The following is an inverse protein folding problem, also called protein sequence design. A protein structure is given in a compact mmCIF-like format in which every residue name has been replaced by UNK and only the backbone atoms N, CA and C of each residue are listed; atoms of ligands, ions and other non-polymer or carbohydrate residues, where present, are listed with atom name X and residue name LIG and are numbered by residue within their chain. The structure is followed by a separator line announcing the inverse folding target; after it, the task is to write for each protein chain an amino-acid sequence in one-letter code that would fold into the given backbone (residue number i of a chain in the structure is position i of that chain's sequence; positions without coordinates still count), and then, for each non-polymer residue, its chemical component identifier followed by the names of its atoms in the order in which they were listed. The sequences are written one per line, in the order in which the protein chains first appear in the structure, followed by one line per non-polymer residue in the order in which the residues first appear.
data_IF_025968805438
#
_entry.id   IF_025968805438
#
_cell.length_a   1.000
_cell.length_b   1.000
_cell.length_c   1.000
_cell.angle_alpha   90.00
_cell.angle_beta   90.00
_cell.angle_gamma   90.00
#
_symmetry.space_group_name_H-M   'P 1'
#
loop_
_entity.id
_entity.type
_entity.pdbx_description
1 polymer ?
#
# COMPACT_ATOMS: atom_id res chain seq x y z
N UNK A 1 -22.33 -10.09 -22.85
CA UNK A 1 -21.75 -10.33 -21.31
C UNK A 1 -20.10 -9.94 -20.65
N UNK A 2 -20.11 -8.72 -20.23
CA UNK A 2 -18.42 -8.83 -20.23
C UNK A 2 -18.47 -9.44 -18.97
N UNK A 3 -17.59 -10.15 -18.96
CA UNK A 3 -17.16 -11.25 -17.51
C UNK A 3 -16.28 -10.20 -16.83
N UNK A 4 -15.60 -9.35 -16.95
CA UNK A 4 -14.83 -8.52 -16.05
C UNK A 4 -14.99 -8.11 -14.70
N UNK A 5 -14.61 -8.55 -13.87
CA UNK A 5 -14.50 -8.16 -12.13
C UNK A 5 -14.60 -6.75 -12.83
N UNK A 6 -15.61 -6.36 -11.71
CA UNK A 6 -15.31 -4.84 -11.26
C UNK A 6 -14.78 -4.50 -10.53
N UNK A 7 -13.56 -4.22 -9.78
CA UNK A 7 -12.61 -4.19 -8.73
C UNK A 7 -12.62 -2.81 -8.41
N UNK A 8 -12.80 -2.57 -6.96
CA UNK A 8 -12.38 -1.38 -6.33
C UNK A 8 -11.63 -1.90 -4.68
N UNK A 9 -9.64 -1.18 -5.56
CA UNK A 9 -9.05 -1.03 -4.15
C UNK A 9 -8.87 -0.13 -3.27
N UNK A 10 -9.44 -0.88 -2.14
CA UNK A 10 -8.97 -0.07 -0.93
C UNK A 10 -7.12 0.44 -0.56
N UNK A 11 -6.50 1.64 -0.99
CA UNK A 11 -5.36 1.49 -0.31
C UNK A 11 -5.07 2.08 1.17
N UNK A 12 -4.36 1.76 1.79
CA UNK A 12 -4.23 2.34 3.21
C UNK A 12 -2.82 2.38 3.36
N UNK A 13 -2.41 3.80 3.93
CA UNK A 13 -1.20 3.74 4.24
C UNK A 13 -0.64 3.59 5.39
N UNK A 14 0.37 2.90 5.33
CA UNK A 14 1.25 2.63 7.17
C UNK A 14 2.52 3.59 7.50
N UNK A 15 2.16 3.65 8.53
CA UNK A 15 3.97 4.66 9.14
C UNK A 15 4.64 3.87 10.11
N UNK A 16 5.71 3.90 10.67
CA UNK A 16 6.10 3.91 11.84
C UNK A 16 6.37 5.12 12.95
N UNK A 17 5.96 4.56 13.73
CA UNK A 17 5.93 6.38 14.99
C UNK A 17 7.16 7.22 14.74
N UNK A 18 8.27 6.57 14.77
CA UNK A 18 9.62 7.39 14.43
C UNK A 18 9.22 7.90 13.07
N UNK A 19 8.43 7.87 12.57
CA UNK A 19 9.02 8.95 11.29
C UNK A 19 7.17 9.85 11.11
N UNK A 20 7.31 10.58 10.31
CA UNK A 20 5.88 11.54 10.06
C UNK A 20 5.19 10.75 9.79
N UNK A 21 3.88 11.08 10.39
CA UNK A 21 2.88 10.21 9.77
C UNK A 21 2.25 10.67 8.38
N UNK A 22 2.29 12.38 8.48
CA UNK A 22 2.23 12.49 7.05
C UNK A 22 2.87 12.74 6.24
N UNK A 23 3.87 12.14 6.29
CA UNK A 23 4.54 11.59 4.87
C UNK A 23 4.43 10.16 4.25
N UNK A 24 3.47 9.70 5.08
CA UNK A 24 3.08 8.24 4.36
C UNK A 24 1.85 8.71 3.76
N UNK A 25 0.91 9.48 4.29
CA UNK A 25 0.03 10.39 3.64
C UNK A 25 -0.03 10.77 2.37
N UNK A 26 1.02 12.01 2.62
CA UNK A 26 1.15 12.71 1.41
C UNK A 26 1.57 11.72 0.08
N UNK A 27 2.54 10.85 0.52
CA UNK A 27 2.77 9.87 -0.61
C UNK A 27 1.99 8.95 -0.91
N UNK A 28 0.76 8.17 -0.48
CA UNK A 28 -0.23 7.92 -0.93
C UNK A 28 -1.05 8.83 -1.59
N UNK A 29 -1.46 9.42 -1.42
CA UNK A 29 -2.11 10.92 -2.08
C UNK A 29 -1.62 11.48 -3.40
N UNK A 30 -0.20 11.44 -3.48
CA UNK A 30 0.40 11.94 -4.59
C UNK A 30 0.71 9.87 -5.90
N UNK A 31 0.51 8.88 -5.24
CA UNK A 31 0.30 7.68 -5.95
C UNK A 31 -1.61 8.04 -6.43
N UNK A 32 -1.95 7.79 -6.14
CA UNK A 32 -3.88 8.04 -5.69
C UNK A 32 -3.67 8.93 -7.65
N UNK A 33 -3.37 10.84 -6.95
CA UNK A 33 -3.23 11.06 -7.97
C UNK A 33 -2.35 10.54 -9.52
N UNK A 34 -1.47 10.38 -9.26
CA UNK A 34 -0.95 9.85 -10.45
C UNK A 34 -1.64 8.56 -11.31
N UNK A 35 -2.31 7.85 -10.20
CA UNK A 35 -3.16 6.78 -10.63
C UNK A 35 -4.55 7.30 -11.42
N UNK A 36 -5.14 8.42 -10.90
CA UNK A 36 -6.51 8.93 -11.51
C UNK A 36 -6.17 9.81 -13.10
N UNK A 37 -4.64 10.38 -12.71
CA UNK A 37 -4.39 10.89 -13.85
C UNK A 37 -4.16 10.09 -15.30
N UNK A 38 -3.65 8.79 -15.00
CA UNK A 38 -3.50 7.74 -16.18
C UNK A 38 -4.65 6.84 -16.81
N UNK A 39 -5.45 6.83 -15.60
CA UNK A 39 -6.52 5.66 -15.31
C UNK A 39 -8.01 6.13 -15.00
N UNK A 40 -8.39 7.45 -14.76
CA UNK A 40 -9.16 7.64 -14.62
C UNK A 40 -9.74 7.40 -12.79
N UNK A 41 -11.07 8.01 -12.52
CA UNK A 41 -11.51 7.91 -11.07
C UNK A 41 -12.46 6.95 -10.82
N UNK A 42 -12.33 6.20 -10.13
CA UNK A 42 -13.52 5.30 -9.24
C UNK A 42 -13.02 4.02 -8.60
N UNK A 43 -11.78 3.20 -9.19
CA UNK A 43 -11.70 2.27 -8.97
C UNK A 43 -10.35 2.18 -7.93
N UNK A 44 -9.95 3.03 -7.41
CA UNK A 44 -9.44 3.21 -6.06
C UNK A 44 -10.09 4.30 -4.92
N UNK A 45 -10.23 3.60 -3.86
CA UNK A 45 -10.89 4.10 -2.88
C UNK A 45 -9.37 4.50 -1.65
N UNK A 46 -9.35 6.19 -1.15
CA UNK A 46 -8.23 6.24 -0.11
C UNK A 46 -9.44 5.94 1.07
N UNK A 47 -8.12 4.84 1.59
CA UNK A 47 -8.94 5.17 2.71
C UNK A 47 -8.21 6.33 3.60
N UNK A 48 -8.46 6.86 4.64
CA UNK A 48 -8.73 8.13 5.16
C UNK A 48 -7.30 7.98 6.32
N UNK A 49 -7.38 6.35 6.77
CA UNK A 49 -6.70 5.90 8.00
C UNK A 49 -5.54 5.52 7.53
N UNK A 50 -4.41 6.31 8.50
CA UNK A 50 -2.91 5.89 8.50
C UNK A 50 -2.71 4.94 9.32
N UNK A 51 -2.29 3.69 8.97
CA UNK A 51 -1.94 3.04 10.13
C UNK A 51 -0.49 2.95 11.08
N UNK A 52 -0.64 3.79 12.20
CA UNK A 52 0.85 4.21 12.57
C UNK A 52 0.84 3.50 14.08
N UNK A 53 1.90 2.03 14.15
CA UNK A 53 1.75 1.47 15.48
C UNK A 53 0.60 0.60 15.77
N UNK A 54 -0.30 0.90 15.43
CA UNK A 54 -1.58 0.31 16.24
C UNK A 54 -2.75 -0.61 15.34
N UNK A 55 -2.54 -1.53 16.12
CA UNK A 55 -3.43 -2.86 16.09
C UNK A 55 -5.53 -1.63 16.04
N UNK A 56 -5.19 -1.06 16.41
CA UNK A 56 -6.87 -0.21 16.60
C UNK A 56 -6.72 0.64 15.18
N UNK A 57 -5.82 1.12 15.03
CA UNK A 57 -5.74 2.05 13.26
C UNK A 57 -5.99 0.46 12.27
N UNK A 58 -5.51 -0.06 12.74
CA UNK A 58 -5.19 -1.52 11.41
C UNK A 58 -7.01 -1.93 11.28
N UNK A 59 -7.75 -2.29 12.48
CA UNK A 59 -9.40 -2.28 12.89
C UNK A 59 -9.96 -1.32 11.59
N UNK A 60 -9.85 0.29 12.03
CA UNK A 60 -10.25 0.90 11.63
C UNK A 60 -10.20 1.29 10.29
N UNK A 61 -9.10 1.22 9.72
CA UNK A 61 -8.89 1.02 8.33
C UNK A 61 -9.68 -0.27 7.79
N UNK A 62 -9.72 -1.03 8.29
CA UNK A 62 -9.92 -2.54 7.89
C UNK A 62 -11.45 -2.49 7.74
N UNK A 63 -11.91 -2.07 8.86
CA UNK A 63 -13.98 -1.34 8.40
C UNK A 63 -13.75 -0.48 7.74
N UNK A 64 -13.53 0.28 7.86
CA UNK A 64 -13.27 1.67 6.26
C UNK A 64 -14.03 1.43 5.25
N UNK A 65 -12.33 0.14 4.79
CA UNK A 65 -12.32 -0.33 3.53
C UNK A 65 -13.49 -1.39 3.17
N UNK A 66 -13.78 -2.14 3.84
CA UNK A 66 -15.27 -3.06 3.63
C UNK A 66 -16.70 -1.83 3.92
N UNK A 67 -16.65 -0.97 4.88
CA UNK A 67 -17.90 -0.42 4.21
C UNK A 67 -17.87 1.00 2.99
N UNK A 68 -16.46 0.59 2.33
CA UNK A 68 -16.43 1.84 1.48
C UNK A 68 -16.76 0.45 0.49
N UNK A 69 -16.79 -1.06 0.14
CA UNK A 69 -17.26 -2.01 -0.56
C UNK A 69 -15.94 -2.48 -1.48
N UNK A 70 -14.46 -2.57 -0.83
CA UNK A 70 -13.39 -2.30 -1.52
C UNK A 70 -13.28 -4.18 -1.53
N UNK A 71 -13.10 -4.80 -2.66
CA UNK A 71 -12.97 -6.17 -2.89
C UNK A 71 -11.01 -6.65 -3.03
N UNK A 72 -10.18 -5.47 -2.96
CA UNK A 72 -8.79 -5.39 -3.32
C UNK A 72 -8.58 -4.70 -2.16
N UNK A 73 -6.94 -5.15 -1.32
CA UNK A 73 -6.28 -4.27 -0.56
C UNK A 73 -5.20 -3.70 -1.69
N UNK A 74 -4.39 -2.42 -0.97
CA UNK A 74 -2.97 -2.17 -1.54
C UNK A 74 -2.31 -1.59 -0.35
N UNK A 75 -1.59 -2.62 0.57
CA UNK A 75 -0.83 -1.83 1.41
C UNK A 75 0.19 -0.84 1.06
N UNK A 76 0.16 -0.23 1.03
CA UNK A 76 1.04 1.07 0.48
C UNK A 76 2.19 1.67 2.00
N UNK A 77 3.20 1.61 1.85
CA UNK A 77 4.74 1.65 2.59
C UNK A 77 5.16 3.08 2.02
N UNK A 78 4.55 4.24 2.93
CA UNK A 78 4.79 5.42 2.57
C UNK A 78 5.93 5.94 3.01
N UNK A 79 6.44 5.03 4.34
CA UNK A 79 8.01 5.11 5.08
C UNK A 79 7.85 3.93 5.82
N UNK A 80 8.68 3.13 7.02
CA UNK A 80 8.97 1.90 7.30
C UNK A 80 8.00 1.07 7.88
N UNK A 81 6.73 1.67 8.41
CA UNK A 81 5.31 0.96 7.98
C UNK A 81 5.60 -0.09 9.48
N UNK A 82 4.13 -0.45 9.99
CA UNK A 82 4.15 -1.45 11.42
C UNK A 82 4.20 -2.88 10.96
N UNK A 83 4.95 -3.70 10.79
CA UNK A 83 5.03 -4.79 10.26
C UNK A 83 3.84 -6.29 10.77
N UNK A 84 3.31 -5.85 12.10
CA UNK A 84 2.40 -6.70 12.81
C UNK A 84 1.01 -5.90 12.39
N UNK A 85 0.90 -4.69 12.52
CA UNK A 85 -0.40 -4.14 12.06
C UNK A 85 -0.47 -4.12 10.65
N UNK A 86 0.25 -4.09 9.48
CA UNK A 86 -0.11 -4.12 8.32
C UNK A 86 -0.20 -5.48 7.80
N UNK A 87 0.57 -6.38 7.98
CA UNK A 87 0.43 -8.00 7.77
C UNK A 87 -0.60 -8.49 8.02
N UNK A 88 -1.22 -7.64 9.68
CA UNK A 88 -2.52 -8.23 10.20
C UNK A 88 -3.80 -7.87 9.60
N UNK A 89 -3.70 -6.30 9.02
CA UNK A 89 -4.46 -5.89 8.03
C UNK A 89 -4.56 -6.97 6.92
N UNK A 90 -3.66 -7.04 5.89
CA UNK A 90 -3.93 -8.01 5.36
C UNK A 90 -4.09 -9.34 5.75
N UNK A 91 -3.68 -10.12 6.73
CA UNK A 91 -4.31 -11.50 7.24
C UNK A 91 -5.67 -11.11 7.09
N UNK A 92 -6.17 -10.23 7.72
CA UNK A 92 -7.50 -9.93 7.89
C UNK A 92 -8.89 -10.02 6.68
N UNK A 93 -8.32 -8.93 6.09
CA UNK A 93 -8.87 -8.49 4.54
C UNK A 93 -9.24 -10.09 3.45
N UNK A 94 -10.47 -10.18 3.14
CA UNK A 94 -11.17 -11.25 1.90
C UNK A 94 -10.51 -10.35 1.09
N UNK A 95 -9.52 -11.32 0.03
CA UNK A 95 -9.83 -10.44 -1.58
C UNK A 95 -8.07 -10.60 -1.71
N UNK A 96 -7.87 -10.50 -2.42
CA UNK A 96 -6.56 -9.95 -3.11
C UNK A 96 -5.97 -8.85 -2.60
N UNK A 97 -4.96 -8.95 -2.70
CA UNK A 97 -3.80 -8.04 -1.32
C UNK A 97 -2.43 -7.76 -2.03
N UNK A 98 -2.43 -6.79 -2.31
CA UNK A 98 -0.69 -6.10 -2.71
C UNK A 98 -0.09 -5.20 -1.96
N UNK A 99 1.49 -5.38 -1.76
CA UNK A 99 1.99 -4.31 -0.99
C UNK A 99 2.87 -4.03 -1.78
N UNK A 100 3.33 -2.64 -1.89
CA UNK A 100 3.76 -1.76 -1.92
C UNK A 100 4.73 -0.40 -1.43
N UNK A 101 5.53 -0.08 -2.00
CA UNK A 101 6.29 0.77 -1.18
C UNK A 101 7.07 2.32 -2.34
N UNK A 102 6.98 3.39 -1.00
CA UNK A 102 7.23 4.68 -1.91
C UNK A 102 9.01 4.80 -1.77
N UNK A 103 9.53 5.44 -3.45
CA UNK A 103 10.94 5.47 -3.42
C UNK A 103 11.22 6.43 -2.70
N UNK A 104 12.46 6.40 -1.63
CA UNK A 104 13.11 7.36 -0.75
C UNK A 104 13.33 8.89 -1.69
N UNK A 105 13.60 10.06 -1.16
CA UNK A 105 14.27 11.25 -2.20
C UNK A 105 15.47 11.03 -1.81
N UNK A 106 16.16 11.19 -2.53
CA UNK A 106 17.60 11.40 -2.62
C UNK A 106 17.75 12.86 -3.13
N UNK A 107 19.26 13.53 -2.13
CA UNK A 107 19.45 14.73 -2.60
C UNK A 107 20.51 14.92 -3.68
N UNK A 108 20.36 16.38 -3.45
CA UNK A 108 21.28 16.64 -5.65
C UNK A 108 22.28 16.24 -5.44
N UNK A 109 23.49 15.63 -4.36
CA UNK A 109 24.58 15.21 -4.41
C UNK A 109 24.24 13.71 -4.45
N UNK A 110 23.13 12.93 -4.37
CA UNK A 110 22.38 11.31 -4.51
C UNK A 110 22.56 10.91 -3.08
N UNK A 111 23.37 11.49 -2.08
CA UNK A 111 22.76 11.23 -0.94
C UNK A 111 21.03 10.95 -0.36
N UNK A 112 21.09 9.95 0.87
CA UNK A 112 19.91 9.90 1.76
C UNK A 112 19.11 11.24 2.20
N UNK A 113 18.34 11.59 2.09
CA UNK A 113 17.66 12.72 2.84
C UNK A 113 17.33 12.26 4.05
N UNK A 114 17.47 13.13 5.39
CA UNK A 114 17.24 13.19 6.29
C UNK A 114 15.72 12.97 6.34
N UNK A 115 14.92 12.06 7.22
CA UNK A 115 13.47 11.79 7.35
C UNK A 115 12.96 11.05 6.16
N UNK A 116 13.66 10.63 5.43
CA UNK A 116 13.05 10.16 4.01
C UNK A 116 12.31 9.08 4.31
N UNK A 117 11.71 8.22 5.50
CA UNK A 117 11.14 6.97 6.18
C UNK A 117 11.76 5.95 6.02
N UNK A 118 12.17 5.47 5.30
CA UNK A 118 13.07 4.39 5.46
C UNK A 118 11.93 3.18 4.70
N UNK A 119 11.33 3.47 3.93
CA UNK A 119 10.06 2.52 3.25
C UNK A 119 10.70 1.41 2.14
N UNK A 120 11.85 1.32 2.06
CA UNK A 120 12.55 0.14 1.30
C UNK A 120 13.08 -0.73 2.68
N UNK A 121 13.55 -0.77 2.98
CA UNK A 121 13.61 -1.27 4.19
C UNK A 121 12.23 -1.79 5.28
N UNK A 122 11.37 -0.65 4.98
CA UNK A 122 9.91 -1.44 5.20
C UNK A 122 9.23 -2.51 4.51
N UNK A 123 9.37 -2.66 3.11
CA UNK A 123 8.60 -3.57 2.53
C UNK A 123 10.10 -4.63 2.82
N UNK A 124 10.82 -4.64 2.66
CA UNK A 124 11.93 -6.01 3.37
C UNK A 124 11.05 -6.70 4.19
N UNK A 125 11.49 -6.00 5.58
CA UNK A 125 10.18 -6.62 6.49
C UNK A 125 8.80 -6.80 6.50
N UNK A 126 8.03 -5.84 5.60
CA UNK A 126 6.38 -6.45 5.36
C UNK A 126 6.64 -7.67 4.52
N UNK A 127 7.64 -7.97 3.80
CA UNK A 127 7.92 -9.10 2.99
C UNK A 127 8.41 -10.76 3.83
N UNK A 128 8.88 -10.00 4.73
CA UNK A 128 9.48 -11.27 5.82
C UNK A 128 8.19 -11.51 6.61
N UNK A 129 7.87 -10.72 7.08
CA UNK A 129 6.40 -10.61 8.05
C UNK A 129 5.30 -11.49 7.54
N UNK A 130 4.81 -11.19 6.12
CA UNK A 130 4.01 -11.76 5.60
C UNK A 130 4.36 -13.48 5.16
N UNK A 131 5.47 -13.86 5.24
CA UNK A 131 6.04 -15.05 4.44
C UNK A 131 6.08 -16.07 6.11
N UNK A 132 6.48 -15.02 7.21
CA UNK A 132 6.37 -15.47 8.70
C UNK A 132 4.71 -16.02 9.12
N UNK A 133 3.98 -15.21 8.85
CA UNK A 133 2.62 -15.42 9.17
C UNK A 133 1.68 -16.49 8.04
N UNK A 134 2.44 -17.20 7.02
CA UNK A 134 0.87 -17.09 6.36
C UNK A 134 0.49 -16.52 5.26
N UNK A 135 0.67 -15.27 5.34
CA UNK A 135 -0.29 -14.31 4.52
C UNK A 135 0.24 -14.21 3.24
N UNK A 136 -0.65 -15.24 2.41
CA UNK A 136 -0.67 -14.55 0.83
C UNK A 136 -0.26 -13.67 0.46
N UNK A 137 0.31 -12.16 -0.31
CA UNK A 137 -0.04 -11.33 -1.13
C UNK A 137 0.70 -10.91 -2.20
N UNK A 138 0.29 -10.03 -3.27
CA UNK A 138 0.91 -10.46 -4.36
C UNK A 138 2.41 -8.67 -4.36
N UNK A 139 3.25 -8.82 -4.51
CA UNK A 139 4.29 -8.43 -4.22
C UNK A 139 5.23 -8.11 -5.41
N UNK A 140 4.90 -6.86 -6.44
CA UNK A 140 5.41 -7.12 -7.80
C UNK A 140 7.24 -7.16 -7.67
N UNK A 141 7.61 -7.05 -8.86
CA UNK A 141 9.08 -7.55 -8.89
C UNK A 141 10.00 -5.97 -8.29
N UNK A 142 9.10 -5.07 -8.61
CA UNK A 142 9.46 -3.59 -8.15
C UNK A 142 8.90 -3.17 -7.46
N UNK A 143 8.70 -3.40 -6.40
CA UNK A 143 7.51 -3.03 -5.08
C UNK A 143 8.26 -1.56 -4.82
N UNK A 144 9.15 -1.00 -5.02
CA UNK A 144 9.77 -0.02 -4.66
C UNK A 144 9.58 1.43 -5.30
N UNK A 145 8.77 2.12 -5.24
CA UNK A 145 8.96 3.09 -6.80
C UNK A 145 8.35 4.86 -6.39
N UNK A 146 8.93 5.90 -7.30
CA UNK A 146 7.44 6.95 -6.78
C UNK A 146 6.20 6.70 -7.56
N UNK A 147 5.68 7.83 -7.35
CA UNK A 147 4.10 8.15 -7.03
C UNK A 147 3.94 7.37 -8.91
N UNK A 148 4.58 7.83 -9.80
CA UNK A 148 4.67 7.84 -11.25
C UNK A 148 5.00 6.38 -11.60
N UNK A 149 6.09 5.60 -11.37
CA UNK A 149 6.70 4.28 -11.27
C UNK A 149 4.99 3.63 -10.77
N UNK A 150 4.97 3.25 -9.74
CA UNK A 150 4.00 2.59 -8.90
C UNK A 150 3.01 2.28 -9.83
N UNK A 151 2.31 3.82 -10.06
CA UNK A 151 1.17 3.96 -10.96
C UNK A 151 1.03 3.09 -12.54
N UNK A 152 2.22 2.89 -12.54
CA UNK A 152 2.73 1.58 -13.55
C UNK A 152 2.49 0.37 -13.53
N UNK A 153 2.69 -0.09 -12.06
CA UNK A 153 2.15 -1.56 -11.79
C UNK A 153 0.97 -1.55 -11.79
N UNK A 154 0.50 -2.05 -12.97
CA UNK A 154 -1.04 -2.63 -12.89
C UNK A 154 -1.68 -3.44 -11.76
N UNK A 155 -2.12 -2.54 -10.39
CA UNK A 155 -2.89 -3.03 -9.72
C UNK A 155 -4.37 -3.24 -9.90
N UNK A 156 -4.94 -2.93 -11.45
CA UNK A 156 -6.20 -3.64 -12.06
C UNK A 156 -5.50 -4.19 -12.75
N UNK A 157 -4.94 -5.28 -12.95
CA UNK A 157 -4.91 -6.51 -14.01
C UNK A 157 -5.05 -7.38 -12.90
N UNK A 158 -6.71 -8.04 -13.31
CA UNK A 158 -7.22 -9.14 -12.66
C UNK A 158 -6.48 -10.34 -12.97
N UNK A 159 -5.59 -10.78 -13.86
CA UNK A 159 -4.93 -11.41 -13.91
C UNK A 159 -4.04 -12.05 -13.18
N UNK A 160 -3.59 -10.94 -12.73
CA UNK A 160 -2.08 -11.75 -12.00
C UNK A 160 -2.53 -11.63 -10.70
N UNK A 161 -3.76 -11.23 -9.63
CA UNK A 161 -4.17 -11.00 -8.34
C UNK A 161 -5.36 -12.12 -8.46
N UNK A 162 -5.73 -13.29 -9.58
CA UNK A 162 -6.41 -14.36 -9.53
C UNK A 162 -5.23 -15.65 -9.13
N UNK A 163 -3.93 -15.26 -9.52
CA UNK A 163 -2.96 -16.68 -9.49
C UNK A 163 -2.11 -16.50 -8.00
N UNK A 164 -2.96 -16.03 -6.58
CA UNK A 164 -2.45 -15.69 -5.22
C UNK A 164 -3.50 -16.46 -4.62
#
# INVERSE_FOLDING_TARGET
MNNTPVMKIGIVAVSRDCFPESLSVTRRQNLVKAYEAKYGKGDIYECPVCIVESEIHMMQALEDIKDAGCNALCVYLGNFGPEIAETMLAKNFNGPKMFIAAAEETSANGGLVQGRGDAYCGMLNASYNLKLRGVKAYIPEYPVGTAEELSLIHISEPTRLRCI
#
